data_IF_422732653707
#
_entry.id   IF_422732653707
#
_cell.length_a   1.000
_cell.length_b   1.000
_cell.length_c   1.000
_cell.angle_alpha   90.00
_cell.angle_beta   90.00
_cell.angle_gamma   90.00
#
_symmetry.space_group_name_H-M   'P 1'
#
loop_
_entity.id
_entity.type
_entity.pdbx_description
1 polymer ?
#
# COMPACT_ATOMS: atom_id res chain seq x y z
N UNK A 1 -21.01 8.01 -8.35
CA UNK A 1 -21.38 6.64 -9.02
C UNK A 1 -22.57 6.67 -8.99
N UNK A 2 -23.89 7.37 -10.08
CA UNK A 2 -24.86 7.51 -10.58
C UNK A 2 -24.39 6.55 -11.76
N UNK A 3 -23.74 6.98 -12.44
CA UNK A 3 -23.56 6.98 -13.92
C UNK A 3 -22.23 6.00 -14.42
N UNK A 4 -22.02 5.14 -13.61
CA UNK A 4 -20.85 3.87 -13.86
C UNK A 4 -21.84 2.59 -13.37
N UNK A 5 -21.14 2.18 -15.00
CA UNK A 5 -21.57 0.28 -15.24
C UNK A 5 -21.85 -0.44 -14.29
N UNK A 6 -22.72 -1.11 -14.16
CA UNK A 6 -22.61 -2.44 -13.14
C UNK A 6 -21.24 -3.09 -12.82
N UNK A 7 -20.64 -3.10 -14.46
CA UNK A 7 -19.19 -4.17 -13.95
C UNK A 7 -18.48 -2.86 -13.37
N UNK A 8 -18.22 -1.84 -13.17
CA UNK A 8 -17.29 -0.73 -12.86
C UNK A 8 -17.52 -1.01 -11.05
N UNK A 9 -19.00 -0.39 -11.05
CA UNK A 9 -19.36 -0.45 -9.11
C UNK A 9 -18.98 -1.87 -8.90
N UNK A 10 -19.02 -3.02 -9.57
CA UNK A 10 -18.51 -4.40 -8.98
C UNK A 10 -17.45 -4.41 -8.63
N UNK A 11 -16.33 -4.07 -10.14
CA UNK A 11 -15.04 -3.77 -9.86
C UNK A 11 -14.56 -2.93 -8.55
N UNK A 12 -14.94 -1.70 -8.18
CA UNK A 12 -14.66 -0.83 -7.21
C UNK A 12 -15.16 -1.77 -5.94
N UNK A 13 -16.20 -1.79 -5.74
CA UNK A 13 -16.55 -2.76 -4.30
C UNK A 13 -16.02 -3.95 -4.05
N UNK A 14 -16.10 -4.74 -4.92
CA UNK A 14 -14.73 -5.83 -4.82
C UNK A 14 -13.54 -5.34 -4.38
N UNK A 15 -12.66 -4.61 -4.89
CA UNK A 15 -11.28 -3.89 -4.60
C UNK A 15 -11.45 -3.54 -3.52
N UNK A 16 -12.45 -2.63 -3.40
CA UNK A 16 -12.74 -2.32 -1.24
C UNK A 16 -12.34 -3.51 -0.34
N UNK A 17 -13.51 -4.28 -0.53
CA UNK A 17 -14.10 -5.39 0.26
C UNK A 17 -12.42 -6.30 0.60
N UNK A 18 -12.15 -6.55 -0.84
CA UNK A 18 -10.87 -7.42 -0.25
C UNK A 18 -9.44 -6.86 -0.40
N UNK A 19 -9.37 -5.76 -0.81
CA UNK A 19 -7.98 -4.68 -0.31
C UNK A 19 -8.14 -4.22 0.89
N UNK A 20 -9.18 -3.84 1.29
CA UNK A 20 -9.89 -3.39 2.96
C UNK A 20 -9.41 -5.12 3.74
N UNK A 21 -9.96 -5.73 3.51
CA UNK A 21 -10.16 -7.02 4.24
C UNK A 21 -8.44 -7.28 4.50
N UNK A 22 -8.22 -7.54 3.39
CA UNK A 22 -6.15 -7.65 3.09
C UNK A 22 -5.60 -6.89 4.40
N UNK A 23 -5.98 -5.52 4.15
CA UNK A 23 -4.72 -4.65 5.17
C UNK A 23 -5.68 -4.73 6.23
N UNK A 24 -6.29 -4.59 6.94
CA UNK A 24 -6.70 -4.72 8.21
C UNK A 24 -5.82 -6.16 8.65
N UNK A 25 -6.16 -7.20 8.07
CA UNK A 25 -5.45 -8.74 8.35
C UNK A 25 -4.04 -8.51 8.45
N UNK A 26 -3.79 -7.81 7.40
CA UNK A 26 -1.85 -7.50 7.59
C UNK A 26 -1.37 -6.47 9.13
N UNK A 27 -2.12 -5.51 9.15
CA UNK A 27 -2.02 -4.48 10.28
C UNK A 27 -2.14 -5.35 11.26
N UNK A 28 -2.64 -6.63 11.47
CA UNK A 28 -3.01 -7.41 12.73
C UNK A 28 -1.77 -7.63 12.94
N UNK A 29 -0.51 -8.08 12.54
CA UNK A 29 0.98 -8.24 12.27
C UNK A 29 1.82 -7.13 12.31
N UNK A 30 1.60 -5.77 12.58
CA UNK A 30 2.37 -4.89 12.49
C UNK A 30 3.08 -4.82 13.77
N UNK A 31 4.82 -5.06 13.84
CA UNK A 31 5.19 -4.59 14.44
C UNK A 31 5.48 -2.83 15.01
N UNK A 32 4.88 -2.58 16.08
CA UNK A 32 4.40 -1.35 16.70
C UNK A 32 6.02 -0.53 17.67
N UNK A 33 6.38 -1.41 17.81
CA UNK A 33 7.73 -0.92 18.62
C UNK A 33 8.45 -0.18 17.39
N UNK A 34 8.94 -0.25 16.12
CA UNK A 34 9.76 -0.03 15.24
C UNK A 34 9.50 1.45 14.94
N UNK A 35 10.47 2.34 15.86
CA UNK A 35 10.18 3.90 15.35
C UNK A 35 10.69 4.55 13.99
N UNK A 36 11.26 3.54 13.35
CA UNK A 36 11.57 3.99 12.19
C UNK A 36 10.57 4.33 10.70
N UNK A 37 9.21 3.55 11.18
CA UNK A 37 7.97 3.05 10.54
C UNK A 37 7.29 4.46 10.54
N UNK A 38 7.22 5.12 11.79
CA UNK A 38 6.26 6.50 12.28
C UNK A 38 6.97 7.28 10.97
N UNK A 39 8.34 7.42 11.21
CA UNK A 39 9.19 8.75 10.20
C UNK A 39 8.61 8.05 8.57
N UNK A 40 8.47 7.01 8.54
CA UNK A 40 8.50 6.59 7.19
C UNK A 40 6.77 6.66 6.92
N UNK A 41 6.09 6.78 7.68
CA UNK A 41 4.57 7.28 7.86
C UNK A 41 4.52 8.28 7.11
N UNK A 42 5.42 9.74 7.90
CA UNK A 42 5.06 11.11 8.04
C UNK A 42 5.69 11.05 6.97
N UNK A 43 6.79 10.62 6.23
CA UNK A 43 7.28 11.30 4.88
C UNK A 43 6.03 10.84 3.71
N UNK A 44 5.92 9.69 3.67
CA UNK A 44 4.72 9.25 3.26
C UNK A 44 3.52 10.10 3.07
N UNK A 45 2.54 10.40 3.72
CA UNK A 45 1.85 10.77 4.23
C UNK A 45 2.16 12.76 3.12
N UNK A 46 3.29 13.11 3.70
CA UNK A 46 3.99 14.58 3.38
C UNK A 46 4.09 14.17 1.43
N UNK A 47 4.71 12.99 1.12
CA UNK A 47 4.97 13.46 -0.03
C UNK A 47 3.19 12.94 -0.77
N UNK A 48 2.41 12.38 -0.08
CA UNK A 48 1.17 12.33 -0.55
C UNK A 48 0.02 13.60 -0.80
N UNK A 49 0.55 14.25 -0.08
CA UNK A 49 -0.01 15.72 0.12
C UNK A 49 0.33 16.68 -1.19
N UNK A 50 1.85 16.40 -1.37
CA UNK A 50 2.45 17.23 -2.32
C UNK A 50 2.51 16.57 -3.72
N UNK A 51 1.60 16.21 -4.43
CA UNK A 51 0.89 15.68 -5.68
C UNK A 51 1.65 16.71 -6.77
N UNK A 52 1.92 16.62 -7.78
CA UNK A 52 2.53 17.24 -9.03
C UNK A 52 1.66 17.11 -10.28
N UNK A 53 0.80 17.86 -10.61
CA UNK A 53 -0.17 18.07 -11.19
C UNK A 53 0.82 17.90 -13.26
N UNK A 54 -0.46 16.54 -13.42
CA UNK A 54 0.29 16.29 -14.96
C UNK A 54 -0.22 17.59 -15.69
N UNK A 55 0.38 17.23 -17.17
CA UNK A 55 -0.20 18.00 -18.15
C UNK A 55 -1.53 18.36 -18.63
N UNK A 56 -2.41 17.13 -18.41
CA UNK A 56 -3.44 17.03 -17.91
C UNK A 56 -4.00 16.76 -16.84
N UNK A 57 -4.97 17.92 -16.41
CA UNK A 57 -5.42 18.41 -15.58
C UNK A 57 -6.24 16.94 -14.59
N UNK A 58 -6.49 15.68 -15.01
CA UNK A 58 -6.54 14.34 -14.51
C UNK A 58 -5.78 13.36 -14.06
N UNK A 59 -4.39 13.78 -14.35
CA UNK A 59 -3.11 13.38 -13.92
C UNK A 59 -2.27 13.61 -12.74
N UNK A 60 -2.29 12.93 -11.99
CA UNK A 60 -1.66 13.65 -10.72
C UNK A 60 -0.72 12.20 -10.57
N UNK A 61 0.58 12.93 -10.03
CA UNK A 61 1.53 12.31 -9.47
C UNK A 61 2.06 12.22 -8.47
N UNK A 62 2.48 11.03 -7.69
CA UNK A 62 3.19 11.20 -6.65
C UNK A 62 4.15 10.10 -6.59
N UNK A 63 5.30 10.99 -5.81
CA UNK A 63 6.68 10.79 -5.28
C UNK A 63 6.70 9.68 -4.43
N UNK A 64 5.01 9.30 -3.37
CA UNK A 64 5.05 8.49 -2.16
C UNK A 64 5.24 7.00 -2.52
N UNK A 65 5.28 6.96 -3.87
CA UNK A 65 5.30 5.65 -4.66
C UNK A 65 7.09 4.79 -4.00
N UNK A 66 7.68 5.99 -4.02
CA UNK A 66 9.42 5.95 -3.69
C UNK A 66 9.51 5.91 -1.82
N UNK A 67 8.63 6.12 -1.30
CA UNK A 67 8.42 5.54 0.48
C UNK A 67 7.90 4.89 0.66
N UNK A 68 6.50 4.16 0.06
CA UNK A 68 6.38 2.82 0.09
C UNK A 68 7.46 1.86 -0.64
N UNK A 69 7.96 1.89 -1.48
CA UNK A 69 9.09 1.03 -1.98
C UNK A 69 10.24 0.70 -0.95
N UNK A 70 10.88 2.01 -0.33
CA UNK A 70 11.69 1.80 0.49
C UNK A 70 10.85 1.88 1.70
N UNK A 71 9.80 1.61 2.07
CA UNK A 71 9.25 1.03 3.26
C UNK A 71 9.30 -0.41 3.18
N UNK A 72 8.74 -1.31 2.26
CA UNK A 72 8.80 -2.49 1.67
C UNK A 72 10.13 -3.34 1.43
N UNK A 73 11.10 -2.60 1.40
CA UNK A 73 12.41 -3.13 1.14
C UNK A 73 13.06 -3.52 2.41
N UNK A 74 13.18 -2.27 2.92
CA UNK A 74 13.55 -1.93 4.46
C UNK A 74 12.97 -2.84 5.92
N UNK A 75 11.59 -3.15 5.46
CA UNK A 75 11.00 -3.55 6.83
C UNK A 75 9.92 -4.01 6.53
N UNK A 76 9.47 -4.65 5.15
CA UNK A 76 8.58 -5.55 4.88
C UNK A 76 7.40 -5.35 4.14
N UNK A 77 6.17 -6.06 3.74
CA UNK A 77 5.27 -5.56 2.93
C UNK A 77 4.08 -4.87 4.22
N UNK A 78 3.91 -5.78 5.27
CA UNK A 78 3.00 -4.95 6.33
C UNK A 78 3.42 -3.44 6.62
N UNK A 79 4.82 -2.84 7.11
CA UNK A 79 5.79 -1.86 7.14
C UNK A 79 5.17 -0.83 6.04
N UNK A 80 4.73 -1.37 4.92
CA UNK A 80 4.73 -0.52 3.74
C UNK A 80 3.52 -0.21 3.42
N UNK A 81 2.59 -1.30 3.75
CA UNK A 81 0.86 -0.86 3.88
C UNK A 81 0.66 -0.08 4.70
N UNK A 82 1.15 0.04 6.11
CA UNK A 82 0.71 0.88 7.50
C UNK A 82 1.33 2.10 6.39
N UNK A 83 2.46 2.52 6.21
CA UNK A 83 2.82 3.94 4.85
C UNK A 83 1.53 4.08 4.39
N UNK A 84 1.05 3.64 3.50
CA UNK A 84 0.43 3.50 2.30
C UNK A 84 -0.90 4.30 3.49
N UNK A 85 -1.22 3.17 4.51
CA UNK A 85 -2.73 3.38 5.09
C UNK A 85 -3.05 4.79 5.41
N UNK A 86 -1.57 5.41 6.32
CA UNK A 86 -1.33 6.51 7.12
C UNK A 86 -1.05 7.33 5.94
N UNK A 87 -0.70 7.63 5.00
CA UNK A 87 -0.67 8.17 3.73
C UNK A 87 -1.94 9.20 3.17
N UNK A 88 -2.38 7.81 2.95
CA UNK A 88 -4.20 8.05 2.39
C UNK A 88 -5.18 8.85 3.12
N UNK A 89 -4.72 8.27 4.83
CA UNK A 89 -5.78 8.74 5.31
C UNK A 89 -5.38 10.26 6.01
N UNK A 90 -3.86 10.72 5.58
CA UNK A 90 -3.93 12.18 6.15
C UNK A 90 -4.43 13.20 4.57
N UNK A 91 -3.89 12.29 3.84
CA UNK A 91 -4.62 12.86 2.66
C UNK A 91 -6.25 13.35 2.22
N UNK A 92 -6.56 12.18 2.73
CA UNK A 92 -8.56 12.03 2.70
C UNK A 92 -8.68 13.35 3.62
N UNK A 93 -8.24 13.62 5.02
CA UNK A 93 -8.05 14.62 5.77
C UNK A 93 -8.13 15.92 5.30
N UNK A 94 -7.23 16.22 4.41
CA UNK A 94 -6.69 17.34 3.36
C UNK A 94 -7.60 17.62 2.42
N UNK A 95 -7.73 16.98 1.87
CA UNK A 95 -8.50 16.85 0.46
C UNK A 95 -9.97 16.51 0.42
N UNK A 96 -10.62 15.98 1.51
CA UNK A 96 -11.85 15.95 1.74
C UNK A 96 -12.42 14.78 0.78
N UNK A 97 -11.75 13.72 0.20
CA UNK A 97 -12.14 12.83 -0.76
C UNK A 97 -13.37 12.24 -0.61
N UNK A 98 -14.68 12.26 -1.23
CA UNK A 98 -15.33 10.78 -1.11
C UNK A 98 -14.61 9.69 -0.46
N UNK A 99 -15.16 9.28 0.78
CA UNK A 99 -14.71 7.90 0.91
C UNK A 99 -14.57 6.81 0.25
N UNK A 100 -15.07 6.75 -0.85
CA UNK A 100 -14.98 5.22 -1.64
C UNK A 100 -13.58 5.31 -2.48
N UNK A 101 -13.26 6.63 -2.96
CA UNK A 101 -11.97 6.81 -3.31
C UNK A 101 -10.62 6.55 -2.62
N UNK A 102 -10.46 6.63 -1.56
CA UNK A 102 -9.62 6.69 -0.66
C UNK A 102 -9.88 5.24 -0.14
N UNK A 103 -10.76 4.25 0.30
CA UNK A 103 -10.96 3.17 0.50
C UNK A 103 -10.73 2.01 -0.80
N UNK A 104 -10.90 2.75 -1.90
CA UNK A 104 -10.54 2.30 -3.01
C UNK A 104 -8.88 2.22 -3.55
N UNK A 105 -8.08 3.59 -3.12
CA UNK A 105 -7.14 3.69 -3.33
C UNK A 105 -5.90 2.48 -2.22
N UNK A 106 -6.70 2.39 -0.82
CA UNK A 106 -5.83 1.63 -0.01
C UNK A 106 -6.16 0.59 -0.36
N UNK A 107 -7.43 -0.26 -1.09
CA UNK A 107 -7.19 -1.69 -0.96
C UNK A 107 -6.60 -1.93 -2.40
N UNK A 108 -6.52 -1.44 -3.39
CA UNK A 108 -5.94 -1.61 -4.43
C UNK A 108 -3.93 -0.96 -4.20
N UNK A 109 -3.71 -0.78 -3.48
CA UNK A 109 -2.23 -1.16 -2.67
C UNK A 109 -2.49 -1.64 -2.19
N UNK A 110 -3.11 -2.55 -1.06
CA UNK A 110 -2.96 -3.20 -0.02
C UNK A 110 -2.97 -4.58 -1.03
N UNK A 111 -3.79 -5.35 -2.30
CA UNK A 111 -3.42 -6.48 -3.17
C UNK A 111 -2.11 -6.55 -3.62
N UNK A 112 -1.64 -5.91 -4.40
CA UNK A 112 -0.22 -6.18 -4.53
C UNK A 112 0.46 -5.92 -3.87
N UNK A 113 0.69 -5.46 -2.67
CA UNK A 113 2.06 -5.86 -1.47
C UNK A 113 1.93 -6.57 -1.08
N UNK A 114 0.23 -7.31 -0.56
CA UNK A 114 0.06 -8.87 -0.08
C UNK A 114 0.74 -9.61 -1.05
N UNK A 115 0.72 -9.67 -2.64
CA UNK A 115 1.10 -10.66 -3.71
C UNK A 115 2.23 -10.73 -3.83
N UNK A 116 3.24 -9.11 -3.70
CA UNK A 116 4.90 -8.82 -3.58
C UNK A 116 5.49 -9.52 -2.87
N UNK A 117 4.19 -9.63 -1.35
CA UNK A 117 4.78 -10.42 0.10
C UNK A 117 5.41 -11.49 -0.24
N UNK A 118 3.79 -12.22 -0.51
CA UNK A 118 3.85 -13.42 -0.74
C UNK A 118 5.25 -13.82 -1.91
N UNK A 119 5.24 -13.64 -3.14
CA UNK A 119 6.36 -13.81 -3.79
C UNK A 119 7.82 -13.68 -3.30
N UNK A 120 7.58 -12.68 -2.24
CA UNK A 120 9.20 -12.15 -1.57
C UNK A 120 9.71 -13.34 -0.71
N UNK A 121 8.40 -13.79 -0.05
CA UNK A 121 8.71 -14.81 1.03
C UNK A 121 9.18 -16.69 0.75
N UNK A 122 8.18 -16.33 -0.68
CA UNK A 122 8.69 -17.88 -1.71
C UNK A 122 9.72 -17.82 -2.02
N UNK A 123 10.61 -17.08 -2.76
CA UNK A 123 12.09 -16.71 -2.80
C UNK A 123 12.88 -16.87 -2.07
N UNK A 124 12.89 -16.00 -1.14
CA UNK A 124 13.53 -15.88 0.37
C UNK A 124 13.29 -17.55 1.08
N UNK A 125 12.70 -18.51 0.77
CA UNK A 125 12.54 -19.65 1.42
C UNK A 125 13.47 -20.71 0.47
N UNK A 126 13.30 -20.03 -0.54
CA UNK A 126 13.95 -21.52 -1.83
C UNK A 126 15.38 -20.97 -1.79
N UNK A 127 16.23 -19.90 -1.64
CA UNK A 127 17.33 -19.40 -1.42
C UNK A 127 18.27 -19.82 -0.03
N UNK A 128 17.50 -19.98 0.86
CA UNK A 128 17.95 -20.53 2.14
C UNK A 128 18.26 -22.30 1.72
N UNK A 129 17.27 -23.23 1.65
CA UNK A 129 17.50 -24.29 1.05
C UNK A 129 18.20 -24.99 -0.37
N UNK A 130 18.89 -23.83 -0.46
CA UNK A 130 20.36 -23.76 -1.64
C UNK A 130 21.71 -23.53 -1.09
N UNK A 131 21.60 -22.79 0.06
CA UNK A 131 22.80 -22.50 0.53
C UNK A 131 22.72 -23.48 2.15
N UNK A 132 21.82 -24.80 2.54
CA UNK A 132 22.14 -25.26 3.07
C UNK A 132 22.06 -26.78 2.53
N UNK A 133 22.24 -26.96 1.05
CA UNK A 133 22.94 -28.23 0.84
C UNK A 133 23.74 -28.10 0.03
N UNK A 134 24.80 -26.82 -0.13
CA UNK A 134 26.35 -26.57 -0.38
C UNK A 134 27.41 -26.51 1.21
N UNK A 135 26.76 -27.00 2.34
CA UNK A 135 27.48 -27.01 3.54
C UNK A 135 27.82 -28.42 3.78
N UNK A 136 28.22 -29.58 2.91
CA UNK A 136 28.33 -30.52 3.07
C UNK A 136 29.79 -31.40 2.59
#
# INVERSE_FOLDING_TARGET
MKELSVLAKAYIFGTISIGLGLTIWMLTKLDWSNTGLYVLAALGAVAQTLKVEGPDDKTNYSIAWFVYGFAFIGFGPVSALFVVVVSHLVEWIWHKYPWYIQSFNIGAHGIPIFLAGLVFAAVSRGSRQLHGIGSV
#
